data_IF_083349221433
#
_entry.id   IF_083349221433
#
_cell.length_a   1.000
_cell.length_b   1.000
_cell.length_c   1.000
_cell.angle_alpha   90.00
_cell.angle_beta   90.00
_cell.angle_gamma   90.00
#
_symmetry.space_group_name_H-M   'P 1'
#
loop_
_entity.id
_entity.type
_entity.pdbx_description
1 polymer ?
#
# COMPACT_ATOMS: atom_id res chain seq x y z
N UNK A 1 12.68 38.88 -25.67
CA UNK A 1 11.53 38.31 -26.14
C UNK A 1 10.77 37.31 -24.72
N UNK A 2 10.39 38.17 -23.74
CA UNK A 2 10.10 37.57 -22.36
C UNK A 2 8.93 36.41 -22.77
N UNK A 3 9.69 35.26 -22.41
CA UNK A 3 8.09 34.39 -22.70
C UNK A 3 7.67 34.20 -21.23
N UNK A 4 6.69 35.36 -20.91
CA UNK A 4 6.10 35.31 -19.95
C UNK A 4 4.56 35.01 -19.75
N UNK A 5 4.21 33.63 -19.84
CA UNK A 5 3.11 32.73 -20.30
C UNK A 5 3.32 31.70 -18.86
N UNK A 6 2.50 31.82 -17.81
CA UNK A 6 1.78 31.79 -16.66
C UNK A 6 1.06 30.32 -16.51
N UNK A 7 0.53 30.40 -18.07
CA UNK A 7 -0.35 29.95 -18.28
C UNK A 7 0.10 28.92 -18.94
N UNK A 8 0.13 27.06 -18.94
CA UNK A 8 -0.08 26.29 -19.47
C UNK A 8 -1.09 26.39 -20.72
N UNK A 9 -0.75 25.76 -21.80
CA UNK A 9 -1.36 25.42 -23.12
C UNK A 9 -2.69 25.17 -22.45
N UNK A 10 -2.43 24.01 -21.80
CA UNK A 10 -4.20 22.96 -21.16
C UNK A 10 -4.74 23.70 -20.54
N UNK A 11 -4.49 24.75 -19.79
CA UNK A 11 -5.22 25.60 -19.13
C UNK A 11 -5.91 26.71 -19.75
N UNK A 12 -5.40 26.72 -20.91
CA UNK A 12 -5.98 27.75 -21.89
C UNK A 12 -7.32 27.04 -22.72
N UNK A 13 -6.83 25.82 -23.04
CA UNK A 13 -7.87 24.83 -23.85
C UNK A 13 -9.29 24.40 -23.02
N UNK A 14 -8.76 24.29 -21.66
CA UNK A 14 -9.67 23.69 -20.53
C UNK A 14 -10.75 25.51 -20.30
N UNK A 15 -9.89 26.29 -20.09
CA UNK A 15 -10.87 27.56 -20.50
C UNK A 15 -11.91 27.60 -21.46
N UNK A 16 -11.52 27.36 -22.35
CA UNK A 16 -12.21 27.65 -24.13
C UNK A 16 -13.38 26.53 -23.51
N UNK A 17 -13.80 25.33 -23.11
CA UNK A 17 -14.50 24.57 -22.20
C UNK A 17 -16.31 25.29 -22.60
N UNK A 18 -16.81 24.61 -23.76
CA UNK A 18 -17.95 25.65 -23.43
C UNK A 18 -19.24 24.90 -22.58
N UNK A 19 -19.73 26.39 -21.84
CA UNK A 19 -20.90 26.24 -21.39
C UNK A 19 -22.57 25.18 -21.26
N UNK A 20 -23.18 24.59 -20.79
CA UNK A 20 -22.25 23.78 -19.53
C UNK A 20 -21.35 22.79 -19.55
N UNK A 21 -20.79 22.96 -18.45
CA UNK A 21 -19.56 22.62 -18.05
C UNK A 21 -19.81 21.08 -17.67
N UNK A 22 -19.41 19.48 -18.38
CA UNK A 22 -20.18 18.67 -17.97
C UNK A 22 -19.48 18.09 -16.53
N UNK A 23 -19.98 18.20 -15.51
CA UNK A 23 -19.33 17.87 -14.03
C UNK A 23 -19.87 16.37 -14.10
N UNK A 24 -18.33 15.34 -13.76
CA UNK A 24 -18.35 13.79 -13.59
C UNK A 24 -19.20 13.36 -12.42
N UNK A 25 -20.51 12.79 -12.30
CA UNK A 25 -20.64 12.15 -10.78
C UNK A 25 -19.91 11.33 -10.90
N UNK A 26 -20.02 10.22 -9.34
CA UNK A 26 -19.27 9.38 -9.13
C UNK A 26 -19.29 8.39 -10.15
N UNK A 27 -20.37 7.33 -10.42
CA UNK A 27 -20.44 6.57 -11.51
C UNK A 27 -19.69 6.93 -12.62
N UNK A 28 -19.74 8.03 -12.85
CA UNK A 28 -18.96 8.54 -14.06
C UNK A 28 -17.90 8.72 -14.30
N UNK A 29 -17.26 8.99 -13.10
CA UNK A 29 -16.10 9.03 -12.74
C UNK A 29 -15.47 8.18 -12.66
N UNK A 30 -15.65 6.89 -12.02
CA UNK A 30 -15.32 5.37 -11.94
C UNK A 30 -15.19 4.87 -13.27
N UNK A 31 -16.01 5.13 -13.91
CA UNK A 31 -16.27 4.50 -15.71
C UNK A 31 -15.07 5.53 -16.56
N UNK A 32 -14.72 6.58 -16.01
CA UNK A 32 -13.75 7.40 -16.69
C UNK A 32 -12.59 6.41 -16.22
N UNK A 33 -12.35 6.59 -14.68
CA UNK A 33 -11.10 5.87 -14.17
C UNK A 33 -10.75 4.96 -14.75
N UNK A 34 -11.81 3.85 -15.04
CA UNK A 34 -11.57 2.35 -15.90
C UNK A 34 -11.03 2.44 -17.19
N UNK A 35 -11.91 3.17 -18.21
CA UNK A 35 -11.20 3.72 -18.95
C UNK A 35 -10.16 3.97 -19.26
N UNK A 36 -9.28 4.63 -18.29
CA UNK A 36 -8.31 5.34 -18.09
C UNK A 36 -7.07 3.91 -17.87
N UNK A 37 -7.46 3.11 -16.93
CA UNK A 37 -6.83 1.80 -16.75
C UNK A 37 -6.71 0.80 -17.49
N UNK A 38 -7.97 0.89 -18.30
CA UNK A 38 -7.72 -0.14 -19.65
C UNK A 38 -7.17 0.25 -20.85
N UNK A 39 -7.17 1.46 -20.80
CA UNK A 39 -6.24 1.83 -22.07
C UNK A 39 -4.49 1.88 -21.74
N UNK A 40 -4.38 2.05 -20.28
CA UNK A 40 -3.02 1.80 -19.90
C UNK A 40 -2.58 0.46 -20.56
N UNK A 41 -3.34 -0.44 -19.95
CA UNK A 41 -3.39 -1.86 -19.92
C UNK A 41 -3.18 -2.53 -21.44
N UNK A 42 -3.46 -2.01 -22.55
CA UNK A 42 -3.73 -1.88 -24.03
C UNK A 42 -2.27 -2.14 -24.68
N UNK A 43 -0.77 -1.56 -23.82
CA UNK A 43 0.31 -1.32 -23.98
C UNK A 43 0.81 -2.73 -24.42
N UNK A 44 0.36 -3.78 -23.60
CA UNK A 44 0.44 -5.58 -23.65
C UNK A 44 -0.75 -6.46 -23.56
N UNK A 45 -1.20 -7.48 -24.17
CA UNK A 45 -1.77 -8.16 -24.30
C UNK A 45 -1.96 -9.16 -22.90
N UNK A 46 -0.91 -9.25 -22.03
CA UNK A 46 -0.20 -9.72 -20.88
C UNK A 46 -1.00 -9.03 -19.73
N UNK A 47 -1.37 -7.59 -20.15
CA UNK A 47 -1.92 -6.25 -18.82
C UNK A 47 -3.04 -6.22 -18.86
N UNK A 48 -4.08 -6.77 -20.33
CA UNK A 48 -5.48 -6.65 -20.46
C UNK A 48 -6.19 -6.99 -19.11
N UNK A 49 -6.56 -5.86 -18.68
CA UNK A 49 -7.49 -6.70 -17.13
C UNK A 49 -6.91 -6.08 -16.22
N UNK A 50 -5.48 -5.93 -15.90
CA UNK A 50 -4.69 -5.61 -15.28
C UNK A 50 -5.21 -4.69 -13.94
N UNK A 51 -5.49 -3.45 -14.39
CA UNK A 51 -5.90 -2.12 -13.61
C UNK A 51 -7.08 -2.25 -12.81
N UNK A 52 -7.94 -3.13 -13.51
CA UNK A 52 -9.40 -3.30 -13.45
C UNK A 52 -9.40 -4.48 -12.14
N UNK A 53 -8.42 -5.61 -11.89
CA UNK A 53 -8.57 -6.77 -11.41
C UNK A 53 -7.76 -6.18 -10.20
N UNK A 54 -6.73 -5.10 -10.23
CA UNK A 54 -6.39 -5.03 -8.63
C UNK A 54 -7.26 -3.86 -7.95
N UNK A 55 -7.88 -3.12 -9.12
CA UNK A 55 -8.36 -2.04 -8.08
C UNK A 55 -9.44 -3.11 -7.05
N UNK A 56 -10.51 -3.80 -7.78
CA UNK A 56 -11.55 -4.61 -7.41
C UNK A 56 -10.96 -5.58 -6.05
N UNK A 57 -9.64 -6.06 -6.28
CA UNK A 57 -9.18 -6.67 -5.08
C UNK A 57 -8.51 -5.99 -4.16
N UNK A 58 -8.15 -4.61 -4.40
CA UNK A 58 -7.89 -3.58 -3.06
C UNK A 58 -9.31 -2.91 -2.74
N UNK A 59 -10.00 -2.72 -3.52
CA UNK A 59 -11.25 -2.26 -2.75
C UNK A 59 -11.62 -3.43 -2.18
N UNK A 60 -12.10 -4.60 -2.10
CA UNK A 60 -12.27 -5.87 -1.22
C UNK A 60 -11.59 -5.86 -0.54
N UNK A 61 -10.12 -5.86 -0.38
CA UNK A 61 -8.97 -5.80 0.60
C UNK A 61 -9.28 -4.27 2.02
N UNK A 62 -9.74 -3.26 1.45
CA UNK A 62 -9.85 -1.90 2.09
C UNK A 62 -11.12 -2.06 3.00
N UNK A 63 -11.89 -3.25 2.81
CA UNK A 63 -13.39 -3.18 3.12
C UNK A 63 -13.01 -4.10 4.65
N UNK A 64 -11.83 -4.75 4.30
CA UNK A 64 -11.79 -6.11 5.57
C UNK A 64 -10.54 -5.30 6.53
N UNK A 65 -9.97 -3.83 5.97
CA UNK A 65 -9.05 -3.83 6.91
C UNK A 65 -10.34 -2.17 8.22
N UNK A 66 -11.74 -2.68 7.42
CA UNK A 66 -12.71 -1.21 8.07
C UNK A 66 -12.43 0.04 8.16
N UNK A 67 -11.74 0.03 6.45
CA UNK A 67 -11.65 1.21 5.79
C UNK A 67 -13.03 2.14 5.62
N UNK A 68 -13.52 3.25 5.64
CA UNK A 68 -14.81 4.06 5.69
C UNK A 68 -15.36 3.80 4.05
N UNK A 69 -16.34 4.34 3.50
CA UNK A 69 -16.58 3.68 2.48
C UNK A 69 -16.38 4.76 1.20
N UNK A 70 -15.84 6.36 1.90
CA UNK A 70 -15.05 7.02 0.72
C UNK A 70 -13.79 6.79 0.81
N UNK A 71 -12.80 5.59 1.97
CA UNK A 71 -11.33 5.24 1.45
C UNK A 71 -11.23 4.38 0.64
N UNK A 72 -12.27 3.35 0.73
CA UNK A 72 -12.47 2.54 -0.23
C UNK A 72 -12.54 2.83 -1.63
N UNK A 73 -13.50 3.58 -1.72
CA UNK A 73 -13.94 4.51 -3.30
C UNK A 73 -12.52 5.15 -3.51
N UNK A 74 -11.72 5.61 -2.83
CA UNK A 74 -10.58 6.34 -3.27
C UNK A 74 -9.45 5.49 -3.28
N UNK A 75 -9.18 4.52 -2.78
CA UNK A 75 -8.33 3.07 -2.57
C UNK A 75 -8.55 2.55 -4.11
N UNK A 76 -9.92 2.45 -4.65
CA UNK A 76 -10.24 1.50 -5.84
C UNK A 76 -9.70 2.52 -6.75
N UNK A 77 -10.51 3.63 -6.86
CA UNK A 77 -9.80 4.76 -7.70
C UNK A 77 -8.31 5.05 -8.30
N UNK A 78 -7.75 5.03 -7.03
CA UNK A 78 -6.41 5.10 -7.37
C UNK A 78 -5.84 3.76 -7.42
N UNK A 79 -6.03 2.80 -7.61
CA UNK A 79 -5.77 1.43 -8.04
C UNK A 79 -6.51 1.01 -10.12
N UNK A 80 -7.77 1.89 -9.90
CA UNK A 80 -7.35 1.93 -11.00
C UNK A 80 -6.68 2.86 -12.47
N UNK A 81 -6.07 3.72 -11.74
CA UNK A 81 -4.97 4.38 -12.44
C UNK A 81 -3.58 4.46 -12.15
N UNK A 82 -3.21 3.39 -11.35
CA UNK A 82 -1.89 3.46 -10.40
C UNK A 82 -0.81 3.24 -11.60
N UNK A 83 -1.39 2.82 -12.93
CA UNK A 83 0.06 2.04 -13.80
C UNK A 83 -0.66 2.62 -15.63
N UNK A 84 -1.31 4.06 -15.32
CA UNK A 84 -1.31 4.82 -16.48
C UNK A 84 -0.13 5.47 -17.19
N UNK A 85 1.11 5.69 -16.48
CA UNK A 85 2.05 5.58 -16.68
C UNK A 85 3.27 4.40 -17.87
N UNK A 86 2.78 3.12 -17.88
CA UNK A 86 3.28 2.73 -18.17
C UNK A 86 2.78 2.35 -20.10
N UNK A 87 2.00 3.89 -20.47
CA UNK A 87 2.18 4.05 -22.11
C UNK A 87 3.33 4.91 -22.36
N UNK A 88 3.88 5.65 -21.71
CA UNK A 88 5.40 6.16 -21.63
C UNK A 88 6.79 5.11 -21.99
N UNK A 89 6.36 4.17 -21.55
CA UNK A 89 7.17 2.78 -21.87
C UNK A 89 7.06 2.10 -22.93
N UNK A 90 8.14 1.75 -23.87
CA UNK A 90 7.69 0.85 -25.34
C UNK A 90 7.14 -0.22 -24.70
N UNK A 91 6.21 -0.43 -25.96
CA UNK A 91 5.18 -1.56 -25.95
C UNK A 91 6.38 -3.03 -25.91
N UNK A 92 7.28 -3.15 -26.84
CA UNK A 92 8.61 -3.49 -27.20
C UNK A 92 9.15 -4.04 -25.81
N UNK A 93 9.09 -3.47 -24.47
CA UNK A 93 9.74 -3.53 -23.37
C UNK A 93 8.90 -4.18 -22.56
N UNK A 94 7.68 -4.29 -22.84
CA UNK A 94 6.48 -4.93 -21.95
C UNK A 94 6.15 -5.84 -22.76
N UNK A 95 6.55 -6.51 -23.85
CA UNK A 95 5.90 -7.89 -24.59
C UNK A 95 7.22 -8.54 -24.61
N UNK A 96 8.61 -8.25 -23.89
CA UNK A 96 10.11 -8.62 -24.08
C UNK A 96 9.92 -10.34 -23.32
N UNK A 97 10.60 -11.38 -24.16
CA UNK A 97 10.01 -12.70 -23.54
C UNK A 97 11.75 -13.47 -22.76
N UNK A 98 12.27 -12.36 -23.17
CA UNK A 98 13.87 -12.54 -22.71
C UNK A 98 14.09 -11.73 -21.86
N UNK A 99 14.93 -11.95 -20.71
CA UNK A 99 15.53 -11.17 -19.56
C UNK A 99 15.95 -8.85 -20.10
N UNK A 100 15.33 -8.70 -19.68
CA UNK A 100 15.18 -6.76 -19.69
C UNK A 100 17.10 -6.51 -19.21
N UNK A 101 17.48 -5.72 -20.45
CA UNK A 101 18.88 -4.99 -20.28
C UNK A 101 18.75 -4.25 -18.50
N UNK A 102 19.52 -4.02 -18.07
CA UNK A 102 19.61 -2.54 -17.07
C UNK A 102 18.83 -1.40 -17.54
N UNK A 103 19.30 -0.96 -18.33
CA UNK A 103 18.21 0.29 -19.51
C UNK A 103 16.95 0.13 -19.70
N UNK A 104 16.68 -1.20 -20.00
CA UNK A 104 15.15 -1.43 -20.27
C UNK A 104 14.27 -1.38 -18.32
N UNK A 105 15.46 -1.63 -17.81
CA UNK A 105 14.26 -2.06 -16.39
C UNK A 105 14.51 -0.82 -16.03
N UNK A 106 15.31 -0.33 -16.19
CA UNK A 106 15.76 1.24 -15.40
C UNK A 106 14.43 2.63 -16.10
N UNK A 107 13.77 2.03 -17.65
CA UNK A 107 12.67 2.44 -18.53
C UNK A 107 11.17 2.09 -17.19
N UNK A 108 11.18 0.98 -17.22
CA UNK A 108 10.15 0.15 -16.12
C UNK A 108 9.79 0.74 -15.11
N UNK A 109 10.95 0.64 -14.37
CA UNK A 109 10.89 1.57 -13.14
C UNK A 109 10.05 2.92 -13.07
N UNK A 110 10.85 3.42 -14.15
CA UNK A 110 9.95 4.81 -14.21
C UNK A 110 8.38 4.89 -14.63
N UNK A 111 7.28 4.09 -14.90
CA UNK A 111 6.28 3.87 -15.31
C UNK A 111 5.27 4.84 -14.08
N UNK A 112 5.89 4.61 -13.01
CA UNK A 112 5.17 4.95 -11.92
C UNK A 112 5.55 6.40 -11.70
N UNK A 113 6.55 6.88 -11.58
CA UNK A 113 7.28 8.59 -11.68
C UNK A 113 6.05 9.10 -13.14
N UNK A 114 6.12 8.40 -14.19
CA UNK A 114 5.09 9.32 -15.26
C UNK A 114 3.56 8.61 -14.88
N UNK A 115 3.19 7.84 -14.10
CA UNK A 115 1.75 7.73 -13.47
C UNK A 115 1.69 9.12 -12.67
N UNK A 116 2.83 9.65 -11.79
CA UNK A 116 2.65 10.93 -11.10
C UNK A 116 2.52 12.02 -11.73
N UNK A 117 3.22 11.89 -13.02
CA UNK A 117 3.38 13.18 -13.98
C UNK A 117 2.02 13.47 -14.57
N UNK A 118 0.99 12.65 -14.91
CA UNK A 118 0.06 12.00 -15.61
C UNK A 118 -1.09 13.16 -14.47
N UNK A 119 -1.48 12.57 -13.39
CA UNK A 119 -1.96 12.42 -12.29
C UNK A 119 -2.28 13.91 -11.33
N UNK A 120 -1.31 14.36 -11.59
CA UNK A 120 -1.16 15.70 -10.99
C UNK A 120 -1.51 16.99 -12.28
N UNK A 121 -1.55 16.27 -13.05
CA UNK A 121 -2.39 17.41 -14.10
C UNK A 121 -3.54 18.05 -13.59
N UNK A 122 -4.71 17.05 -13.41
CA UNK A 122 -5.87 17.52 -12.50
C UNK A 122 -5.96 17.57 -11.40
N UNK A 123 -6.34 18.44 -10.68
CA UNK A 123 -6.72 18.38 -8.83
C UNK A 123 -7.37 17.38 -8.43
N UNK A 124 -8.52 16.99 -9.13
CA UNK A 124 -8.93 15.77 -8.70
C UNK A 124 -8.04 14.27 -8.61
N UNK A 125 -7.41 14.13 -10.15
CA UNK A 125 -6.53 12.95 -10.39
C UNK A 125 -5.17 13.33 -9.20
N UNK A 126 -4.90 14.35 -9.28
CA UNK A 126 -3.89 14.77 -7.90
C UNK A 126 -3.62 14.33 -6.34
N UNK A 127 -5.36 13.81 -5.91
CA UNK A 127 -5.37 13.78 -4.70
C UNK A 127 -5.23 12.31 -4.81
N UNK A 128 -5.51 11.26 -6.00
CA UNK A 128 -5.58 10.04 -5.91
C UNK A 128 -3.68 9.42 -6.08
N UNK A 129 -3.01 10.68 -6.75
CA UNK A 129 -1.62 9.83 -7.23
C UNK A 129 -0.08 9.75 -5.70
N UNK A 130 -0.60 10.26 -4.54
CA UNK A 130 0.01 9.15 -3.43
C UNK A 130 -0.23 8.22 -3.35
N UNK A 131 -1.32 7.37 -3.28
CA UNK A 131 -2.15 5.82 -2.97
C UNK A 131 -1.35 5.80 -4.73
N UNK A 132 -1.31 6.10 -5.89
CA UNK A 132 -1.52 5.29 -6.98
C UNK A 132 -0.53 5.25 -7.61
N UNK A 133 0.74 6.16 -7.19
CA UNK A 133 1.94 5.93 -7.33
C UNK A 133 2.93 4.97 -6.39
N UNK A 134 2.77 4.66 -5.59
CA UNK A 134 3.62 4.03 -4.50
C UNK A 134 2.81 2.46 -4.64
N UNK A 135 2.21 2.11 -5.50
CA UNK A 135 2.25 0.41 -5.51
C UNK A 135 3.73 -0.13 -5.40
N UNK A 136 4.72 0.23 -5.98
CA UNK A 136 6.47 -0.70 -6.18
C UNK A 136 6.63 -0.55 -4.93
N UNK A 137 6.57 1.03 -4.12
CA UNK A 137 7.44 1.08 -3.10
C UNK A 137 7.58 -0.04 -1.81
N UNK A 138 8.13 -0.32 -1.02
CA UNK A 138 8.42 -1.48 0.07
C UNK A 138 8.71 -0.52 1.32
N UNK A 139 8.19 -1.29 2.51
CA UNK A 139 8.57 -0.56 4.08
C UNK A 139 9.91 -0.02 4.22
N UNK A 140 10.64 -1.31 3.47
CA UNK A 140 12.21 -0.71 4.10
C UNK A 140 12.99 0.19 3.05
N UNK A 141 12.19 0.45 1.93
CA UNK A 141 12.95 1.69 1.26
C UNK A 141 13.74 0.70 -0.21
N UNK A 142 14.06 -0.57 -0.30
CA UNK A 142 14.16 -0.91 -1.48
C UNK A 142 13.01 -0.83 -2.74
N UNK A 143 12.21 -0.23 -2.26
CA UNK A 143 11.20 0.02 -3.36
C UNK A 143 11.05 0.97 -4.29
N UNK A 144 10.66 1.40 -5.68
CA UNK A 144 10.99 2.69 -6.22
C UNK A 144 9.30 3.42 -6.68
N UNK A 145 9.54 4.43 -6.89
CA UNK A 145 10.68 5.31 -7.91
C UNK A 145 10.66 6.23 -6.54
N UNK A 146 10.58 6.56 -5.35
CA UNK A 146 11.09 7.16 -4.33
C UNK A 146 11.94 6.67 -3.26
N UNK A 147 11.74 5.42 -3.12
CA UNK A 147 12.19 4.76 -1.83
C UNK A 147 11.33 5.27 -0.68
N UNK A 148 10.40 5.29 -0.85
CA UNK A 148 9.28 5.66 0.55
C UNK A 148 9.22 4.32 1.17
N UNK A 149 9.46 4.76 2.71
CA UNK A 149 9.77 3.82 3.95
C UNK A 149 8.36 3.40 4.58
N UNK A 150 8.24 2.48 5.17
CA UNK A 150 7.40 2.71 6.18
C UNK A 150 7.19 3.86 6.83
N UNK A 151 7.51 4.67 7.00
CA UNK A 151 7.06 5.93 8.15
C UNK A 151 6.17 6.78 6.88
N UNK A 152 6.17 6.79 5.93
CA UNK A 152 6.09 7.70 4.91
C UNK A 152 4.84 6.95 4.12
N UNK A 153 4.93 6.21 4.18
CA UNK A 153 3.69 5.28 3.35
C UNK A 153 2.28 4.67 4.13
N UNK A 154 1.28 5.72 3.35
CA UNK A 154 -0.29 5.56 4.00
C UNK A 154 -0.69 4.05 4.15
N UNK A 155 -1.63 3.74 4.66
CA UNK A 155 -2.64 2.56 5.03
C UNK A 155 -3.21 2.14 3.37
N UNK A 156 -3.42 2.88 2.90
CA UNK A 156 -4.31 2.73 1.07
C UNK A 156 -2.76 2.51 0.38
N UNK A 157 -2.01 3.29 0.42
CA UNK A 157 -1.07 2.80 -0.44
C UNK A 157 0.10 1.49 -0.17
N UNK A 158 0.01 1.17 1.03
CA UNK A 158 0.57 -0.11 1.19
C UNK A 158 -0.50 -1.40 0.89
N UNK A 159 -1.74 -0.78 1.04
CA UNK A 159 -3.07 -2.05 0.79
C UNK A 159 -2.63 -2.46 -0.96
N UNK A 160 -2.85 -1.06 -1.67
CA UNK A 160 -2.24 -1.24 -2.80
C UNK A 160 -1.39 -2.47 -3.77
N UNK A 161 -0.38 -1.22 -2.98
CA UNK A 161 1.28 -2.46 -3.16
C UNK A 161 1.20 -3.93 -3.24
N UNK A 162 0.24 -4.28 -2.53
CA UNK A 162 0.05 -5.93 -1.73
C UNK A 162 -1.52 -6.54 -3.00
N UNK A 163 -1.99 -5.57 -3.28
CA UNK A 163 -2.99 -6.20 -4.10
C UNK A 163 -2.23 -6.15 -5.47
N UNK A 164 -1.61 -4.91 -6.15
CA UNK A 164 -0.68 -5.09 -7.27
C UNK A 164 -0.18 -6.55 -7.21
N UNK A 165 0.71 -6.61 -6.14
CA UNK A 165 1.90 -7.71 -6.40
C UNK A 165 1.32 -9.24 -6.42
N UNK A 166 0.25 -8.98 -5.13
CA UNK A 166 -0.20 -10.80 -6.06
C UNK A 166 -0.84 -10.19 -7.35
N UNK A 167 -2.03 -9.61 -7.67
CA UNK A 167 -2.27 -9.70 -8.59
C UNK A 167 -1.85 -9.85 -10.09
N UNK A 168 -0.41 -9.37 -10.14
CA UNK A 168 0.63 -9.61 -11.38
C UNK A 168 1.49 -10.79 -10.98
N UNK A 169 1.43 -11.53 -9.54
CA UNK A 169 1.65 -12.73 -9.78
C UNK A 169 0.94 -13.83 -10.46
N UNK A 170 -0.46 -13.72 -10.31
CA UNK A 170 -1.59 -14.72 -10.84
C UNK A 170 -1.82 -14.39 -12.22
N UNK A 171 -0.95 -13.50 -12.71
CA UNK A 171 -1.17 -13.14 -14.30
C UNK A 171 -0.04 -13.63 -15.23
N UNK A 172 -0.19 -14.30 -16.43
CA UNK A 172 1.22 -14.32 -17.22
C UNK A 172 1.69 -13.34 -17.43
N UNK A 173 2.94 -14.18 -18.07
CA UNK A 173 3.99 -12.46 -18.47
C UNK A 173 4.56 -12.93 -19.65
N UNK A 174 5.12 -12.51 -20.79
CA UNK A 174 6.12 -12.89 -21.91
C UNK A 174 7.45 -13.62 -21.31
N UNK A 175 7.75 -13.29 -20.38
CA UNK A 175 8.66 -13.97 -19.61
C UNK A 175 8.46 -15.09 -18.59
N UNK A 176 7.17 -15.42 -18.03
CA UNK A 176 6.68 -15.97 -17.38
C UNK A 176 5.68 -16.57 -16.92
N UNK A 177 5.33 -17.89 -16.78
CA UNK A 177 3.91 -18.48 -16.43
C UNK A 177 3.22 -17.75 -15.58
N UNK A 178 1.36 -17.76 -15.00
CA UNK A 178 1.08 -17.22 -13.81
C UNK A 178 1.65 -18.03 -12.74
N UNK A 179 1.65 -17.55 -11.69
CA UNK A 179 1.76 -18.39 -10.63
C UNK A 179 0.34 -19.05 -9.95
N UNK A 180 0.20 -20.16 -9.43
CA UNK A 180 -0.83 -20.90 -8.65
C UNK A 180 -1.46 -19.83 -7.84
N UNK A 181 -2.89 -19.64 -7.49
CA UNK A 181 -3.35 -18.81 -6.52
C UNK A 181 -2.34 -19.12 -4.94
N UNK A 182 -2.37 -20.31 -4.83
CA UNK A 182 -1.42 -20.60 -3.51
C UNK A 182 -0.12 -20.54 -3.38
N UNK A 183 1.16 -20.47 -4.87
CA UNK A 183 2.22 -19.96 -5.22
C UNK A 183 2.14 -18.66 -4.77
N UNK A 184 1.37 -18.04 -5.20
CA UNK A 184 1.45 -16.28 -5.42
C UNK A 184 1.03 -16.02 -3.82
N UNK A 185 -0.27 -16.37 -2.80
CA UNK A 185 -0.16 -16.29 -1.47
C UNK A 185 1.21 -16.78 -1.03
N UNK A 186 1.72 -18.03 -0.93
CA UNK A 186 3.19 -18.07 -0.40
C UNK A 186 4.10 -16.77 -0.54
N UNK A 187 4.22 -16.71 -2.01
CA UNK A 187 5.36 -15.62 -2.15
C UNK A 187 5.13 -14.16 -1.26
N UNK A 188 3.92 -13.59 -1.67
CA UNK A 188 3.44 -12.31 -0.83
C UNK A 188 3.63 -12.51 0.62
N UNK A 189 3.23 -13.99 1.34
CA UNK A 189 3.64 -13.79 2.61
C UNK A 189 4.76 -13.76 3.24
N UNK A 190 5.78 -14.16 1.95
CA UNK A 190 7.12 -14.11 2.07
C UNK A 190 7.81 -12.43 2.21
N UNK A 191 7.48 -11.98 1.19
CA UNK A 191 7.63 -10.26 0.99
C UNK A 191 7.22 -9.74 2.25
N UNK A 192 6.04 -10.01 3.39
CA UNK A 192 6.05 -9.61 4.77
C UNK A 192 6.36 -10.05 5.76
N UNK A 193 7.14 -11.49 5.61
CA UNK A 193 7.72 -12.11 6.94
C UNK A 193 9.53 -10.97 6.50
N UNK A 194 9.26 -10.76 5.32
CA UNK A 194 11.00 -10.03 5.37
C UNK A 194 10.95 -8.60 5.60
N UNK A 195 9.33 -8.25 5.91
CA UNK A 195 9.52 -6.21 6.49
C UNK A 195 9.34 -5.72 5.09
N UNK A 196 9.29 -5.91 3.64
CA UNK A 196 8.98 -5.51 2.84
C UNK A 196 7.81 -4.63 1.85
N UNK A 197 6.48 -5.81 2.70
CA UNK A 197 5.44 -5.62 2.28
C UNK A 197 4.48 -5.30 4.17
N UNK A 198 3.48 -4.59 3.93
CA UNK A 198 2.24 -4.32 5.47
C UNK A 198 2.07 -5.72 5.49
N UNK A 199 1.99 -6.73 6.55
CA UNK A 199 1.30 -7.61 7.27
C UNK A 199 -0.41 -7.72 7.22
N UNK A 200 -0.50 -6.33 7.52
CA UNK A 200 -1.81 -6.28 7.47
C UNK A 200 -2.64 -6.06 6.62
N UNK A 201 -2.20 -5.41 5.57
CA UNK A 201 -2.22 -5.57 4.05
C UNK A 201 -2.51 -6.74 3.32
N UNK A 202 -1.26 -7.62 3.27
CA UNK A 202 -0.97 -8.77 2.85
C UNK A 202 -2.43 -9.94 3.35
N UNK A 203 -2.76 -9.45 4.77
CA UNK A 203 -3.59 -10.64 4.83
C UNK A 203 -4.93 -10.12 4.32
N UNK A 204 -5.27 -9.08 4.65
CA UNK A 204 -6.19 -8.69 3.62
C UNK A 204 -6.55 -8.77 2.54
N UNK A 205 -5.14 -8.96 1.67
CA UNK A 205 -5.62 -8.81 0.44
C UNK A 205 -5.58 -10.64 0.14
N UNK A 206 -4.90 -11.55 0.99
CA UNK A 206 -5.12 -12.97 0.68
C UNK A 206 -6.33 -13.40 0.89
N UNK A 207 -6.93 -12.38 2.73
CA UNK A 207 -8.55 -12.81 2.30
C UNK A 207 -9.30 -12.75 1.38
N UNK A 208 -9.02 -11.12 0.48
CA UNK A 208 -10.01 -10.96 -0.14
C UNK A 208 -10.13 -11.63 -1.47
N UNK A 209 -8.74 -12.48 -2.03
CA UNK A 209 -8.73 -13.21 -3.10
C UNK A 209 -9.08 -14.97 -2.81
N UNK A 210 -10.08 -14.70 -1.63
CA UNK A 210 -10.35 -16.19 -0.98
C UNK A 210 -9.33 -17.12 -0.23
N UNK A 211 -8.38 -17.05 0.00
CA UNK A 211 -7.35 -17.54 0.76
C UNK A 211 -7.86 -17.23 2.23
N UNK A 212 -7.79 -18.83 2.96
CA UNK A 212 -7.60 -18.43 4.64
C UNK A 212 -6.69 -17.39 4.61
N UNK A 213 -6.77 -16.29 5.48
CA UNK A 213 -5.38 -15.22 5.85
C UNK A 213 -4.59 -16.36 6.80
N UNK A 214 -3.25 -16.39 6.14
CA UNK A 214 -1.62 -16.77 6.88
C UNK A 214 -2.41 -16.57 7.93
N UNK A 215 -2.03 -17.40 9.09
CA UNK A 215 -2.02 -17.24 10.82
C UNK A 215 -0.40 -16.48 11.01
N UNK A 216 -0.77 -15.22 10.76
CA UNK A 216 0.25 -14.28 11.53
C UNK A 216 1.13 -14.73 12.61
N UNK A 217 1.76 -16.08 12.70
CA UNK A 217 2.10 -16.41 14.44
C UNK A 217 2.87 -15.09 14.63
N UNK A 218 2.55 -14.53 15.45
CA UNK A 218 3.26 -13.21 15.78
C UNK A 218 3.69 -14.15 17.56
N UNK A 219 5.20 -13.17 17.62
CA UNK A 219 5.74 -13.61 18.46
C UNK A 219 5.06 -14.35 19.93
N UNK A 220 4.99 -15.21 20.52
CA UNK A 220 4.92 -15.67 21.33
C UNK A 220 2.61 -15.66 21.57
N UNK A 221 2.52 -16.35 19.90
CA UNK A 221 0.76 -15.98 20.05
C UNK A 221 0.18 -14.87 20.65
N UNK A 222 0.88 -13.96 20.70
CA UNK A 222 0.03 -12.41 20.46
C UNK A 222 -0.49 -12.37 19.86
N UNK A 223 -2.29 -11.39 19.98
CA UNK A 223 -3.28 -11.08 18.95
C UNK A 223 -2.51 -9.54 18.45
N UNK A 224 -3.10 -9.51 17.21
CA UNK A 224 -2.74 -8.06 16.14
C UNK A 224 -3.09 -7.30 17.66
N UNK A 225 -3.93 -7.33 18.23
CA UNK A 225 -4.51 -5.97 18.98
C UNK A 225 -3.37 -6.23 20.38
N UNK A 226 -2.94 -7.26 20.79
CA UNK A 226 -1.65 -7.71 21.78
C UNK A 226 -0.73 -6.86 21.43
N UNK A 227 -0.11 -6.85 20.07
CA UNK A 227 0.91 -6.94 19.43
C UNK A 227 1.10 -5.48 19.49
N UNK A 228 0.39 -4.86 18.85
CA UNK A 228 -0.33 -3.04 18.76
C UNK A 228 0.20 -2.44 20.24
N UNK A 229 -0.52 -2.80 20.89
CA UNK A 229 -0.51 -2.70 22.88
C UNK A 229 1.17 -2.98 22.90
N UNK A 230 1.96 -3.75 23.40
CA UNK A 230 3.02 -3.97 23.14
C UNK A 230 3.89 -3.02 22.46
N UNK A 231 3.80 -2.29 21.45
CA UNK A 231 4.58 -1.92 20.14
C UNK A 231 4.53 -0.47 20.97
N UNK A 232 3.18 0.23 21.28
CA UNK A 232 3.06 1.14 21.85
C UNK A 232 3.26 1.44 23.32
N UNK A 233 3.41 0.41 23.91
CA UNK A 233 3.65 0.59 25.24
C UNK A 233 5.93 0.79 25.24
N UNK A 234 6.08 -0.33 23.85
CA UNK A 234 7.44 -0.42 24.05
C UNK A 234 7.58 1.61 23.42
N UNK A 235 7.13 2.41 22.85
CA UNK A 235 7.70 3.50 22.18
C UNK A 235 6.86 4.70 23.70
N UNK A 236 6.87 4.12 24.89
CA UNK A 236 6.44 5.12 25.72
C UNK A 236 5.26 5.47 26.39
N UNK A 237 4.20 4.89 25.33
CA UNK A 237 2.60 5.35 25.40
C UNK A 237 2.41 4.63 27.30
N UNK A 238 1.22 5.65 27.64
CA UNK A 238 0.92 4.99 29.05
C UNK A 238 -0.47 4.57 28.34
N UNK A 239 -1.56 3.53 29.34
CA UNK A 239 -2.50 2.77 28.34
C UNK A 239 -3.88 3.62 28.46
N UNK A 240 -3.51 4.71 28.95
CA UNK A 240 -4.61 5.87 28.45
C UNK A 240 -4.20 6.16 26.91
N UNK A 241 -3.06 6.63 26.91
CA UNK A 241 -3.14 6.94 25.55
C UNK A 241 -2.39 5.91 24.52
N UNK A 242 -2.35 4.71 25.08
CA UNK A 242 -2.87 3.42 24.13
C UNK A 242 -4.09 3.59 23.65
N UNK A 243 -4.83 3.69 25.03
CA UNK A 243 -6.38 3.48 24.48
C UNK A 243 -7.14 4.44 23.63
N UNK A 244 -6.71 5.34 23.88
CA UNK A 244 -6.84 7.05 22.25
C UNK A 244 -6.56 6.16 21.13
N UNK A 245 -5.07 5.91 20.86
CA UNK A 245 -4.51 5.36 19.55
C UNK A 245 -5.42 4.54 18.92
N UNK A 246 -5.76 3.30 19.95
CA UNK A 246 -6.05 2.54 19.73
C UNK A 246 -7.76 2.57 19.00
N UNK A 247 -8.33 3.63 19.74
CA UNK A 247 -9.85 4.04 19.66
C UNK A 247 -10.81 3.02 20.37
N UNK A 248 -10.16 2.75 21.58
CA UNK A 248 -11.01 1.58 22.68
C UNK A 248 -10.86 2.45 23.96
N UNK A 249 -12.05 1.71 25.36
CA UNK A 249 -11.81 2.00 25.98
C UNK A 249 -10.30 1.88 26.79
N UNK A 250 -10.14 2.71 28.03
CA UNK A 250 -8.34 2.47 29.09
C UNK A 250 -9.46 1.11 29.56
N UNK A 251 -10.14 0.63 29.89
CA UNK A 251 -10.11 -0.87 30.82
C UNK A 251 -9.72 -1.78 29.56
N UNK A 252 -10.46 -1.41 28.60
CA UNK A 252 -10.24 -2.65 27.31
C UNK A 252 -8.68 -2.74 27.05
N UNK A 253 -8.18 -1.23 27.10
CA UNK A 253 -6.76 -1.57 26.57
C UNK A 253 -5.86 -2.50 27.94
N UNK A 254 -6.17 -1.35 29.15
CA UNK A 254 -5.85 -2.64 30.40
C UNK A 254 -5.85 -4.11 29.72
N UNK A 255 -6.66 -5.02 29.89
CA UNK A 255 -7.20 -6.01 29.42
C UNK A 255 -5.99 -6.92 28.46
N UNK A 256 -6.10 -5.46 27.67
CA UNK A 256 -4.88 -6.08 26.41
C UNK A 256 -3.47 -5.97 26.88
N UNK A 257 -3.29 -5.56 27.84
CA UNK A 257 -2.01 -5.23 28.31
C UNK A 257 -1.73 -7.00 29.17
N UNK A 258 -2.67 -6.65 30.02
CA UNK A 258 -2.60 -7.80 30.78
C UNK A 258 -1.95 -9.09 30.18
N UNK A 259 -3.42 -9.48 29.20
CA UNK A 259 -3.68 -10.77 28.43
C UNK A 259 -1.66 -11.06 27.43
N UNK A 260 -1.42 -9.63 27.19
CA UNK A 260 0.06 -9.46 26.07
C UNK A 260 0.79 -9.82 27.54
N UNK A 261 1.32 -8.94 28.36
CA UNK A 261 2.06 -9.68 29.50
C UNK A 261 1.70 -10.72 29.47
N UNK A 262 0.87 -11.69 29.94
CA UNK A 262 1.05 -13.21 30.33
C UNK A 262 1.27 -13.89 29.00
N UNK A 263 1.37 -13.78 28.03
CA UNK A 263 1.74 -14.12 26.82
C UNK A 263 3.35 -14.34 26.51
N UNK A 264 4.08 -13.06 26.65
CA UNK A 264 4.70 -13.27 26.66
C UNK A 264 6.01 -13.33 27.87
N UNK A 265 5.33 -13.32 28.92
CA UNK A 265 5.97 -13.94 29.91
C UNK A 265 6.70 -13.21 30.93
N UNK A 266 5.89 -11.63 30.93
CA UNK A 266 6.95 -10.82 31.54
C UNK A 266 5.96 -9.81 32.64
N UNK A 267 6.15 -9.45 33.44
CA UNK A 267 5.37 -8.68 34.41
C UNK A 267 5.55 -6.71 34.82
N UNK A 268 6.69 -6.40 33.81
CA UNK A 268 7.16 -5.03 33.77
C UNK A 268 7.13 -4.51 32.11
N UNK A 269 6.66 -2.99 32.28
CA UNK A 269 7.09 -2.57 30.85
C UNK A 269 8.06 -2.45 30.34
N UNK A 270 9.26 -2.52 31.28
CA UNK A 270 10.41 -2.56 30.60
C UNK A 270 11.08 -3.69 29.81
N UNK A 271 10.69 -5.18 30.43
CA UNK A 271 10.39 -6.31 30.04
C UNK A 271 9.34 -6.42 28.81
N UNK A 272 8.56 -5.67 28.58
CA UNK A 272 7.76 -5.96 27.27
C UNK A 272 8.38 -5.08 26.24
N UNK A 273 9.01 -3.63 26.77
CA UNK A 273 9.73 -3.25 25.77
C UNK A 273 11.16 -4.23 25.24
N UNK A 274 11.95 -4.44 25.93
CA UNK A 274 12.93 -5.49 25.27
C UNK A 274 12.13 -6.81 24.63
N UNK A 275 10.98 -7.45 24.83
CA UNK A 275 10.77 -8.25 24.37
C UNK A 275 10.29 -7.90 22.65
N UNK A 276 9.41 -6.43 22.60
CA UNK A 276 9.26 -5.87 21.73
C UNK A 276 10.67 -5.80 20.57
N UNK A 277 11.54 -5.37 20.79
CA UNK A 277 12.70 -4.80 20.56
C UNK A 277 13.13 -6.33 19.74
N UNK A 278 13.07 -7.19 20.69
CA UNK A 278 14.08 -8.69 20.24
C UNK A 278 12.81 -9.59 19.39
N UNK A 279 11.60 -9.28 19.08
CA UNK A 279 10.64 -9.75 17.96
C UNK A 279 10.61 -9.03 16.94
N UNK A 280 11.20 -7.81 17.29
CA UNK A 280 11.29 -6.65 15.83
C UNK A 280 9.43 -5.95 15.80
N UNK A 281 9.20 -6.18 16.83
CA UNK A 281 7.93 -5.26 17.34
C UNK A 281 8.26 -3.64 17.26
N UNK A 282 9.40 -3.44 17.65
CA UNK A 282 9.64 -2.04 17.79
C UNK A 282 11.45 -2.14 17.50
N UNK A 283 11.69 -0.49 17.30
CA UNK A 283 12.82 -0.21 16.98
C UNK A 283 13.68 0.69 17.95
N UNK A 284 15.25 -0.02 17.64
CA UNK A 284 16.37 0.79 19.07
C UNK A 284 15.44 2.25 19.11
N UNK A 285 15.51 2.92 18.15
CA UNK A 285 14.90 4.42 18.41
C UNK A 285 13.84 5.28 18.47
N UNK A 286 13.30 3.73 18.29
CA UNK A 286 11.77 4.27 19.05
C UNK A 286 11.22 4.19 20.59
N UNK A 287 12.53 3.14 21.31
CA UNK A 287 12.18 2.99 22.31
C UNK A 287 12.42 4.45 23.34
N UNK A 288 12.10 4.74 24.55
CA UNK A 288 12.65 5.55 25.18
C UNK A 288 14.35 5.02 26.20
N UNK A 289 14.92 5.19 26.00
CA UNK A 289 16.20 5.26 27.12
C UNK A 289 15.63 4.72 28.43
N UNK A 290 14.93 5.98 29.13
CA UNK A 290 14.41 5.55 30.26
C UNK A 290 13.34 4.24 30.71
N UNK A 291 13.18 3.37 29.84
CA UNK A 291 12.18 2.41 29.71
C UNK A 291 13.36 1.39 29.78
N UNK A 292 14.11 0.77 28.82
CA UNK A 292 15.30 0.15 28.69
C UNK A 292 15.76 -0.54 30.35
N UNK A 293 16.16 1.04 31.06
CA UNK A 293 16.70 1.23 32.05
C UNK A 293 16.15 0.80 33.14
N UNK A 294 15.07 0.45 33.66
CA UNK A 294 14.78 -0.27 34.61
C UNK A 294 14.39 0.96 36.06
N UNK A 295 14.36 2.19 35.21
CA UNK A 295 14.05 2.82 36.50
C UNK A 295 12.64 3.41 36.88
N UNK A 296 12.35 2.80 38.14
CA UNK A 296 10.84 2.78 38.86
C UNK A 296 10.45 4.07 38.84
#
# INVERSE_FOLDING_TARGET
MRIDDERSVWEETLALEPAPRLVLEDEAIDRALAAMGDFADLVSPYLVGHSAGVAELAAAAARRCHFDAADVAATRRAALVHDVGRVAVSAHVWQKATTLTPDEWERVRLHAYHSERVLTRSPFLAALAPVATSHHERLDGAGYHRGATAATLSPPARLLAAADAYHAMTEPRPHREALSPQQAADALGREAGDGRLDAGSVAAVLEAAGHRAPRVERPAGLTQREAEVVTLLARGFQTKQVARTLGISAKTADHHVQNAYAKIGVSTRASAALFAMEHGLARWGEVPMGIVEGRS
#
